data_IF_084875835252
#
_entry.id   IF_084875835252
#
_cell.length_a   1.000
_cell.length_b   1.000
_cell.length_c   1.000
_cell.angle_alpha   90.00
_cell.angle_beta   90.00
_cell.angle_gamma   90.00
#
_symmetry.space_group_name_H-M   'P 1'
#
loop_
_entity.id
_entity.type
_entity.pdbx_description
1 polymer ?
#
# COMPACT_ATOMS: atom_id res chain seq x y z
N UNK A 1 0.30 26.34 -1.98
CA UNK A 1 1.50 25.89 -2.43
C UNK A 1 0.90 24.29 -2.02
N UNK A 2 0.29 23.23 -3.10
CA UNK A 2 0.68 22.02 -2.40
C UNK A 2 1.66 21.58 -2.45
N UNK A 3 1.62 20.41 -0.90
CA UNK A 3 2.75 20.20 -0.72
C UNK A 3 3.21 18.72 -0.09
N UNK A 4 2.00 18.11 -1.02
CA UNK A 4 2.18 16.47 -1.96
C UNK A 4 1.11 16.79 -3.11
N UNK A 5 1.58 15.73 -3.94
CA UNK A 5 0.92 15.35 -5.05
C UNK A 5 1.05 13.79 -5.55
N UNK A 6 -0.01 14.25 -5.91
CA UNK A 6 -0.04 12.52 -6.97
C UNK A 6 0.43 13.10 -8.31
N UNK A 7 1.26 11.70 -8.82
CA UNK A 7 2.30 11.53 -9.27
C UNK A 7 2.23 10.69 -10.47
N UNK A 8 1.11 9.63 -10.02
CA UNK A 8 0.66 8.43 -10.77
C UNK A 8 -0.05 7.20 -9.74
N UNK A 9 -0.99 6.87 -10.90
CA UNK A 9 -2.33 5.87 -10.20
C UNK A 9 -2.07 5.18 -11.57
N UNK A 10 -2.70 3.83 -10.84
CA UNK A 10 -2.80 2.64 -11.21
C UNK A 10 -4.24 2.11 -11.20
N UNK A 11 -5.28 1.18 -11.91
CA UNK A 11 -6.37 0.76 -11.45
C UNK A 11 -6.41 -0.54 -12.31
N UNK A 12 -6.58 -1.69 -11.98
CA UNK A 12 -6.71 -2.90 -12.64
C UNK A 12 -7.36 -4.15 -11.80
N UNK A 13 -8.60 -4.59 -12.58
CA UNK A 13 -9.33 -5.40 -11.63
C UNK A 13 -8.69 -6.85 -12.01
N UNK A 14 -8.47 -7.85 -11.03
CA UNK A 14 -8.30 -9.13 -11.52
C UNK A 14 -9.29 -9.93 -12.47
N UNK A 15 -10.41 -10.00 -12.19
CA UNK A 15 -11.23 -10.70 -13.39
C UNK A 15 -11.10 -12.42 -12.83
N UNK A 16 -10.82 -12.92 -11.04
CA UNK A 16 -10.78 -13.64 -10.89
C UNK A 16 -11.52 -14.28 -9.82
N UNK A 17 -12.35 -13.62 -9.11
CA UNK A 17 -13.65 -13.78 -7.98
C UNK A 17 -14.10 -12.44 -7.51
N UNK A 18 -15.13 -12.76 -7.64
CA UNK A 18 -16.20 -12.01 -6.70
C UNK A 18 -15.62 -10.97 -5.51
N UNK A 19 -15.45 -12.04 -4.18
CA UNK A 19 -14.89 -11.65 -3.25
C UNK A 19 -13.67 -12.36 -2.82
N UNK A 20 -12.91 -13.10 -3.43
CA UNK A 20 -11.84 -13.34 -3.27
C UNK A 20 -10.60 -12.92 -4.45
N UNK A 21 -9.54 -12.09 -3.63
CA UNK A 21 -7.97 -11.75 -4.26
C UNK A 21 -7.38 -12.91 -5.55
N UNK A 22 -7.03 -12.28 -6.19
CA UNK A 22 -5.85 -13.23 -7.13
C UNK A 22 -4.97 -14.01 -6.38
N UNK A 23 -4.84 -15.39 -6.66
CA UNK A 23 -3.47 -16.13 -6.04
C UNK A 23 -2.22 -15.36 -6.29
N UNK A 24 -2.26 -15.00 -7.30
CA UNK A 24 -0.64 -14.12 -7.76
C UNK A 24 -0.42 -13.17 -7.72
N UNK A 25 -1.58 -12.02 -7.07
CA UNK A 25 -1.53 -10.75 -6.82
C UNK A 25 -1.40 -9.91 -8.50
N UNK A 26 -1.66 -10.33 -9.41
CA UNK A 26 -1.54 -9.76 -10.75
C UNK A 26 -2.10 -8.42 -10.96
N UNK A 27 -3.19 -8.59 -10.66
CA UNK A 27 -4.13 -7.09 -10.75
C UNK A 27 -3.40 -6.22 -9.57
N UNK A 28 -2.83 -6.74 -8.36
CA UNK A 28 -2.37 -5.41 -7.47
C UNK A 28 -0.40 -4.86 -8.54
N UNK A 29 0.07 -5.95 -8.91
CA UNK A 29 1.53 -5.63 -9.36
C UNK A 29 0.89 -4.70 -10.51
N UNK A 30 0.02 -4.98 -11.35
CA UNK A 30 -0.24 -4.22 -12.56
C UNK A 30 -0.43 -2.91 -12.40
N UNK A 31 -1.13 -2.34 -11.11
CA UNK A 31 -1.60 -1.21 -10.79
C UNK A 31 -0.40 -0.83 -10.15
N UNK A 32 0.60 -1.51 -9.56
CA UNK A 32 1.66 -0.53 -8.59
C UNK A 32 2.45 -0.12 -10.17
N UNK A 33 2.49 -1.35 -10.78
CA UNK A 33 3.23 -1.33 -12.30
C UNK A 33 2.99 0.13 -12.72
N UNK A 34 1.81 0.27 -13.35
CA UNK A 34 1.02 1.44 -14.01
C UNK A 34 1.09 2.46 -13.65
N UNK A 35 1.66 2.25 -12.07
CA UNK A 35 0.95 3.87 -11.17
C UNK A 35 2.69 4.42 -11.32
N UNK A 36 3.70 3.50 -11.21
CA UNK A 36 5.62 4.05 -10.95
C UNK A 36 5.74 4.43 -12.57
N UNK A 37 4.75 3.64 -13.51
CA UNK A 37 5.58 4.33 -15.17
C UNK A 37 4.92 5.29 -15.21
N UNK A 38 3.70 5.83 -14.82
CA UNK A 38 3.21 6.92 -14.65
C UNK A 38 3.60 8.44 -14.35
N UNK A 39 4.06 7.82 -12.94
CA UNK A 39 4.74 8.88 -11.90
C UNK A 39 6.45 9.00 -12.23
N UNK A 40 6.70 7.85 -13.46
CA UNK A 40 8.43 7.96 -14.21
C UNK A 40 9.12 7.72 -13.02
N UNK A 41 8.89 6.74 -11.85
CA UNK A 41 9.77 6.51 -10.91
C UNK A 41 10.28 5.01 -10.70
N UNK A 42 11.31 4.20 -10.33
CA UNK A 42 11.30 2.82 -10.04
C UNK A 42 11.07 2.57 -8.60
N UNK A 43 10.53 1.05 -8.25
CA UNK A 43 10.28 0.48 -7.15
C UNK A 43 11.11 1.31 -5.86
N UNK A 44 12.19 1.44 -6.06
CA UNK A 44 13.66 1.27 -5.07
C UNK A 44 13.24 2.84 -4.81
N UNK A 45 12.33 3.85 -4.86
CA UNK A 45 12.17 5.06 -4.49
C UNK A 45 11.23 5.24 -4.00
N UNK A 46 10.68 4.35 -4.17
CA UNK A 46 9.13 4.26 -2.45
C UNK A 46 9.99 4.08 -1.57
N UNK A 47 9.68 5.30 -0.38
CA UNK A 47 10.07 5.47 0.73
C UNK A 47 9.18 4.57 1.61
N UNK A 48 8.08 3.91 1.25
CA UNK A 48 6.66 3.97 2.59
C UNK A 48 5.58 3.65 1.89
N UNK A 49 4.82 2.22 1.83
CA UNK A 49 3.93 2.30 1.74
C UNK A 49 2.40 2.02 3.15
N UNK A 50 1.44 2.32 2.20
CA UNK A 50 0.30 2.16 2.90
C UNK A 50 -0.24 1.20 2.60
N UNK A 51 -0.19 -0.02 3.10
CA UNK A 51 -1.14 -1.16 2.41
C UNK A 51 -2.83 -1.09 2.71
N UNK A 52 -3.09 -2.33 2.07
CA UNK A 52 -4.67 -2.41 2.28
C UNK A 52 -4.60 -2.66 3.93
N UNK A 53 -3.48 -4.19 3.50
CA UNK A 53 -3.74 -5.12 5.04
C UNK A 53 -5.25 -5.55 5.49
N UNK A 54 -5.80 -6.05 5.72
CA UNK A 54 -7.02 -6.09 6.57
C UNK A 54 -6.84 -7.41 7.44
N UNK A 55 -5.23 -8.35 7.62
CA UNK A 55 -5.18 -9.52 8.56
C UNK A 55 -6.47 -10.79 7.83
N UNK A 56 -6.45 -10.37 6.69
CA UNK A 56 -7.30 -11.99 5.77
C UNK A 56 -6.23 -12.13 4.98
N UNK A 57 -5.98 -13.39 5.83
CA UNK A 57 -4.94 -14.75 4.88
C UNK A 57 -4.90 -14.88 3.34
N UNK A 58 -6.13 -14.39 2.50
CA UNK A 58 -5.63 -14.40 1.53
C UNK A 58 -5.31 -13.08 0.51
N UNK A 59 -6.26 -12.17 1.46
CA UNK A 59 -5.53 -10.70 0.96
C UNK A 59 -4.55 -10.16 1.41
N UNK A 60 -3.93 -10.17 2.70
CA UNK A 60 -2.87 -10.15 2.52
C UNK A 60 -1.55 -10.92 2.14
N UNK A 61 -2.00 -12.56 1.77
CA UNK A 61 -1.14 -13.31 0.81
C UNK A 61 -1.02 -12.49 -0.41
N UNK A 62 -2.12 -12.02 -1.08
CA UNK A 62 -2.02 -11.33 -2.46
C UNK A 62 -1.09 -10.20 -2.44
N UNK A 63 -1.32 -9.43 -1.32
CA UNK A 63 -0.19 -8.37 -1.49
C UNK A 63 1.21 -8.47 -1.10
N UNK A 64 1.49 -9.42 -0.69
CA UNK A 64 3.15 -10.13 0.12
C UNK A 64 3.49 -10.32 -1.20
N UNK A 65 3.03 -11.14 -2.14
CA UNK A 65 3.17 -11.77 -3.51
C UNK A 65 3.49 -10.21 -4.62
N UNK A 66 2.23 -9.68 -4.74
CA UNK A 66 2.46 -8.07 -5.66
C UNK A 66 3.93 -7.14 -4.77
N UNK A 67 4.09 -7.20 -3.95
CA UNK A 67 4.82 -6.12 -3.68
C UNK A 67 6.56 -7.27 -3.64
N UNK A 68 6.50 -8.13 -3.38
CA UNK A 68 7.49 -9.08 -3.58
C UNK A 68 7.97 -9.56 -5.33
N UNK A 69 7.36 -9.45 -6.02
CA UNK A 69 7.40 -9.31 -7.79
C UNK A 69 7.68 -7.70 -8.04
N UNK A 70 8.03 -6.68 -7.21
CA UNK A 70 8.15 -5.34 -7.38
C UNK A 70 9.27 -4.78 -6.67
N UNK A 71 10.17 -5.93 -6.14
CA UNK A 71 11.41 -6.01 -5.08
C UNK A 71 10.72 -5.01 -4.24
N UNK A 72 8.98 -4.75 -3.55
CA UNK A 72 9.56 -3.93 -2.82
C UNK A 72 9.50 -4.62 -1.24
N UNK A 73 9.75 -5.46 -0.98
CA UNK A 73 9.44 -5.70 0.11
C UNK A 73 10.35 -5.61 1.56
N UNK A 74 11.16 -4.54 0.88
CA UNK A 74 12.63 -4.11 2.33
C UNK A 74 11.58 -2.85 2.50
N UNK A 75 10.89 -2.34 1.76
CA UNK A 75 9.92 -1.19 1.99
C UNK A 75 9.51 -0.54 3.08
N UNK A 76 9.24 -0.08 4.18
CA UNK A 76 8.39 -0.25 5.00
C UNK A 76 7.17 -0.07 4.68
N UNK A 77 5.81 -1.03 5.35
CA UNK A 77 4.45 -0.69 5.10
C UNK A 77 3.75 -0.70 6.38
N UNK A 78 2.61 -0.57 6.58
CA UNK A 78 1.80 -0.82 7.51
C UNK A 78 0.21 -0.78 7.00
N UNK A 79 -0.38 -1.52 8.34
CA UNK A 79 -1.97 -1.14 7.52
C UNK A 79 -2.55 -0.35 8.74
N UNK A 80 -2.91 0.63 8.52
CA UNK A 80 -3.93 1.60 9.67
C UNK A 80 -5.45 0.92 10.54
N UNK A 81 -5.87 -0.25 9.60
CA UNK A 81 -7.21 -0.90 10.17
C UNK A 81 -7.06 -1.06 11.40
N UNK A 82 -6.17 -1.50 11.98
CA UNK A 82 -5.76 -2.26 13.72
C UNK A 82 -6.46 -0.92 14.54
N UNK A 83 -6.16 0.77 13.85
CA UNK A 83 -6.70 1.69 14.68
C UNK A 83 -8.58 2.00 14.67
N UNK A 84 -8.88 1.56 13.40
CA UNK A 84 -10.34 2.22 13.15
C UNK A 84 -11.25 0.92 12.68
N UNK A 85 -10.54 -0.15 12.03
CA UNK A 85 -11.26 -1.08 11.60
C UNK A 85 -11.63 -0.72 9.81
N UNK A 86 -12.19 -1.85 8.97
CA UNK A 86 -12.50 -1.33 7.67
C UNK A 86 -13.55 -0.62 7.67
N UNK A 87 -13.28 0.37 6.68
CA UNK A 87 -14.00 1.18 6.44
C UNK A 87 -14.84 1.46 5.49
N UNK A 88 -15.26 0.06 4.75
CA UNK A 88 -14.91 -0.37 3.59
C UNK A 88 -14.93 0.68 2.22
N UNK A 89 -16.04 1.59 1.45
CA UNK A 89 -15.77 2.44 0.60
C UNK A 89 -14.87 3.37 0.61
N UNK A 90 -14.97 4.09 2.14
CA UNK A 90 -13.79 4.97 2.73
C UNK A 90 -11.89 4.85 2.86
N UNK A 91 -12.10 3.58 3.19
CA UNK A 91 -10.86 3.20 3.32
C UNK A 91 -9.65 3.47 2.50
N UNK A 92 -9.49 4.11 1.82
CA UNK A 92 -8.66 4.25 0.69
C UNK A 92 -8.61 5.35 0.41
N UNK A 93 -9.53 6.15 0.93
CA UNK A 93 -9.77 7.97 1.14
C UNK A 93 -8.75 8.07 2.53
N UNK A 94 -9.36 7.59 3.59
CA UNK A 94 -8.90 7.82 5.09
C UNK A 94 -7.78 7.57 5.19
N UNK A 95 -7.15 6.24 4.52
CA UNK A 95 -5.72 5.36 4.87
C UNK A 95 -4.70 6.77 3.99
N UNK A 96 -5.26 7.25 2.96
CA UNK A 96 -4.05 8.40 1.82
C UNK A 96 -4.20 9.43 3.06
N UNK A 97 -5.48 9.99 3.47
CA UNK A 97 -4.55 11.28 4.44
C UNK A 97 -4.36 11.21 5.51
N UNK A 98 -4.18 10.19 6.07
CA UNK A 98 -3.43 9.81 7.44
C UNK A 98 -2.06 9.49 6.29
N UNK A 99 -1.81 8.99 5.59
CA UNK A 99 -0.32 8.47 4.88
C UNK A 99 0.32 9.67 4.52
N UNK A 100 -0.67 11.24 3.87
CA UNK A 100 -0.14 12.61 3.53
C UNK A 100 0.08 12.87 5.02
N UNK A 101 -0.40 12.64 5.78
CA UNK A 101 0.06 13.52 7.57
C UNK A 101 1.08 12.85 7.90
N UNK A 102 1.18 11.57 7.55
CA UNK A 102 2.44 11.19 8.01
C UNK A 102 3.40 11.59 7.33
N UNK A 103 3.87 11.69 6.11
CA UNK A 103 4.91 11.93 5.23
C UNK A 103 5.10 13.46 5.60
N UNK A 104 4.21 14.32 5.66
CA UNK A 104 4.37 15.85 6.21
C UNK A 104 5.17 15.63 7.51
N UNK A 105 4.77 15.18 8.47
CA UNK A 105 5.41 15.15 9.65
C UNK A 105 6.78 14.18 9.82
N UNK A 106 7.13 13.48 8.90
CA UNK A 106 8.42 12.64 8.61
C UNK A 106 8.00 11.20 9.83
N UNK A 107 6.79 11.02 9.91
CA UNK A 107 6.26 9.38 10.64
C UNK A 107 5.99 8.42 9.96
N UNK A 108 6.46 7.38 10.49
CA UNK A 108 5.55 6.13 9.77
C UNK A 108 5.05 5.61 10.67
N UNK A 109 3.39 4.80 11.00
CA UNK A 109 2.88 4.67 12.15
C UNK A 109 3.09 2.90 12.19
N UNK A 110 3.06 2.12 13.36
CA UNK A 110 2.94 1.01 13.53
C UNK A 110 1.54 0.70 12.60
N UNK A 111 1.45 -0.80 12.12
CA UNK A 111 0.50 -1.56 11.98
C UNK A 111 0.13 -2.35 13.24
N UNK A 112 -0.87 -1.41 13.76
CA UNK A 112 -1.65 -1.78 15.51
C UNK A 112 -2.09 -3.38 15.18
N UNK A 113 -1.82 -4.41 16.27
CA UNK A 113 -2.63 -5.41 16.43
C UNK A 113 -1.31 -6.36 15.23
N UNK A 114 -0.58 -6.22 14.86
CA UNK A 114 1.00 -6.88 13.98
C UNK A 114 1.01 -7.82 14.86
N UNK A 115 1.29 -8.92 15.12
CA UNK A 115 1.72 -10.19 16.01
C UNK A 115 2.60 -10.92 15.25
N UNK A 116 2.70 -11.50 14.40
CA UNK A 116 3.39 -11.94 13.75
C UNK A 116 3.04 -12.28 11.98
N UNK A 117 3.93 -12.69 11.46
CA UNK A 117 4.26 -12.76 9.90
C UNK A 117 3.01 -14.21 9.06
N UNK A 118 2.13 -14.26 9.19
CA UNK A 118 1.10 -14.66 8.40
C UNK A 118 1.05 -15.04 6.44
N UNK A 119 2.08 -14.60 6.16
CA UNK A 119 1.97 -15.11 4.43
C UNK A 119 3.54 -15.40 4.05
N UNK A 120 3.47 -15.98 3.15
CA UNK A 120 4.36 -16.70 2.62
C UNK A 120 5.66 -15.89 1.51
N UNK A 121 5.41 -14.63 1.54
CA UNK A 121 6.59 -13.98 0.71
C UNK A 121 6.95 -12.85 1.74
N UNK A 122 8.38 -12.42 2.35
CA UNK A 122 8.61 -11.37 3.38
C UNK A 122 8.09 -10.69 2.82
N UNK A 123 7.96 -9.38 3.78
CA UNK A 123 7.45 -8.04 3.79
C UNK A 123 7.71 -7.01 5.16
N UNK A 124 8.19 -5.76 5.24
CA UNK A 124 8.65 -4.95 5.81
C UNK A 124 7.45 -4.74 6.98
N UNK A 125 6.87 -4.92 7.61
CA UNK A 125 5.74 -4.33 8.13
C UNK A 125 6.28 -3.84 9.76
N UNK A 126 5.85 -2.31 9.72
CA UNK A 126 6.09 -1.29 10.66
C UNK A 126 5.42 -2.38 11.99
N UNK A 127 6.38 -2.11 13.04
CA UNK A 127 6.14 -3.07 14.45
C UNK A 127 6.26 -1.62 15.30
N UNK A 128 6.54 -0.17 15.58
CA UNK A 128 7.20 0.62 16.60
C UNK A 128 6.51 1.58 15.05
N UNK A 129 5.88 3.01 15.75
CA UNK A 129 6.37 4.76 14.96
C UNK A 129 7.86 4.48 14.85
N UNK A 130 7.99 5.29 13.85
CA UNK A 130 9.68 5.60 13.36
C UNK A 130 9.44 7.14 12.90
N UNK A 131 10.44 7.45 12.92
CA UNK A 131 10.99 8.81 12.36
C UNK A 131 11.40 8.54 11.59
N UNK A 132 10.44 8.80 9.69
CA UNK A 132 11.41 8.44 8.56
C UNK A 132 10.66 9.51 7.85
N UNK A 133 11.99 10.52 7.11
CA UNK A 133 11.98 11.40 5.93
C UNK A 133 11.09 10.15 4.48
N UNK A 134 9.83 10.61 4.38
CA UNK A 134 9.82 10.14 2.57
C UNK A 134 9.39 11.04 2.22
N UNK A 135 10.24 10.91 0.94
CA UNK A 135 9.78 11.57 -0.31
C UNK A 135 8.78 11.29 -1.38
N UNK A 136 8.76 9.98 -1.58
CA UNK A 136 7.52 8.91 -2.20
C UNK A 136 7.27 7.95 -1.46
N UNK A 137 5.35 8.09 -1.49
CA UNK A 137 5.00 6.55 -0.73
C UNK A 137 3.95 6.27 -1.97
N UNK A 138 3.61 5.36 -1.42
CA UNK A 138 2.91 4.19 -2.16
C UNK A 138 1.18 3.74 -1.36
N UNK A 139 0.46 4.20 -2.31
CA UNK A 139 -1.20 3.47 -1.41
C UNK A 139 -1.78 2.94 -2.28
N UNK A 140 -1.81 1.45 -1.61
CA UNK A 140 -2.80 0.47 -2.55
C UNK A 140 -3.92 0.02 -1.63
N UNK A 141 -5.19 -0.02 -3.10
CA UNK A 141 -6.49 -0.57 -1.76
C UNK A 141 -6.91 -1.83 -2.75
N UNK A 142 -7.08 -2.80 -2.09
CA UNK A 142 -8.20 -4.02 -2.79
C UNK A 142 -9.05 -4.36 -2.24
N UNK A 143 -10.52 -4.39 -3.30
CA UNK A 143 -11.74 -4.30 -3.28
C UNK A 143 -12.23 -5.50 -3.64
N UNK A 144 -13.61 -5.76 -3.40
CA UNK A 144 -14.43 -7.02 -3.75
C UNK A 144 -14.80 -6.58 -5.31
N UNK A 145 -15.15 -7.36 -6.38
CA UNK A 145 -14.81 -7.28 -7.78
C UNK A 145 -13.71 -7.74 -8.04
N UNK A 146 -12.31 -7.99 -7.33
CA UNK A 146 -10.97 -7.62 -8.12
C UNK A 146 -10.55 -6.58 -8.22
N UNK A 147 -10.92 -5.74 -7.75
CA UNK A 147 -10.42 -3.88 -8.02
C UNK A 147 -9.24 -3.94 -7.48
N UNK A 148 -8.14 -3.41 -7.75
CA UNK A 148 -7.22 -3.51 -7.63
C UNK A 148 -6.58 -1.70 -7.55
N UNK A 149 -5.90 -1.14 -6.94
CA UNK A 149 -5.47 0.38 -7.04
C UNK A 149 -4.56 0.78 -6.58
N UNK A 150 -3.79 1.33 -6.96
CA UNK A 150 -2.13 2.19 -6.82
C UNK A 150 -2.23 3.37 -7.09
N UNK A 151 -1.89 4.34 -6.13
CA UNK A 151 -1.30 5.63 -6.31
C UNK A 151 -0.11 5.79 -5.79
N UNK A 152 0.66 6.96 -6.28
CA UNK A 152 2.06 7.11 -6.00
C UNK A 152 2.40 8.81 -5.76
N UNK A 153 2.31 9.47 -4.16
CA UNK A 153 1.97 10.47 -4.01
C UNK A 153 3.63 10.88 -3.57
N UNK A 154 4.00 11.89 -4.18
CA UNK A 154 5.24 12.80 -3.80
C UNK A 154 5.78 14.07 -2.60
N UNK A 155 6.28 14.46 -1.89
CA UNK A 155 6.32 15.39 -1.19
C UNK A 155 7.20 16.38 -2.03
N UNK A 156 6.49 17.72 -1.57
CA UNK A 156 7.06 18.76 -2.59
C UNK A 156 7.86 20.02 -1.87
N UNK A 157 8.10 19.23 -0.51
CA UNK A 157 8.58 20.51 0.48
C UNK A 157 9.86 20.12 1.19
#
# INVERSE_FOLDING_TARGET
NAKIKIIGDGAINDANHISGPSRTGEGLYRSIESALAEAKINANQIDYISGHGTAAPFNDEMESIAFNRLCLENVPINSLKGFYGHTLGASGLLETVIGIQSVLENKVFVSLGFDEMGVTQPINIITENQDKNCNYFLKTASGFGGCNTAVVFEKVI
#
